data_IF_844479824359
#
_entry.id   IF_844479824359
#
_cell.length_a   1.000
_cell.length_b   1.000
_cell.length_c   1.000
_cell.angle_alpha   90.00
_cell.angle_beta   90.00
_cell.angle_gamma   90.00
#
_symmetry.space_group_name_H-M   'P 1'
#
loop_
_entity.id
_entity.type
_entity.pdbx_description
1 polymer ?
#
# COMPACT_ATOMS: atom_id res chain seq x y z
N UNK A 1 -25.20 -11.97 7.84
CA UNK A 1 -25.46 -11.39 9.22
C UNK A 1 -25.13 -9.86 8.84
N UNK A 2 -26.53 -9.52 9.51
CA UNK A 2 -25.65 -7.75 9.67
C UNK A 2 -24.75 -7.29 10.43
N UNK A 3 -23.63 -7.01 10.29
CA UNK A 3 -22.69 -6.49 11.50
C UNK A 3 -22.86 -5.28 12.03
N UNK A 4 -22.75 -5.17 13.65
CA UNK A 4 -23.13 -4.26 14.66
C UNK A 4 -21.76 -2.68 14.70
N UNK A 5 -22.33 -1.87 14.71
CA UNK A 5 -21.24 -0.84 14.94
C UNK A 5 -20.37 -1.48 15.86
N UNK A 6 -19.41 -0.40 15.96
CA UNK A 6 -18.41 -0.65 16.76
C UNK A 6 -17.69 0.53 17.07
N UNK A 7 -16.81 0.61 18.36
CA UNK A 7 -15.82 1.62 18.18
C UNK A 7 -14.21 1.67 17.85
N UNK A 8 -13.92 2.24 16.54
CA UNK A 8 -12.93 2.46 16.21
C UNK A 8 -12.07 2.67 16.79
N UNK A 9 -12.32 3.85 17.75
CA UNK A 9 -10.17 3.71 18.59
C UNK A 9 -10.17 2.88 19.56
N UNK A 10 -11.58 2.31 19.94
CA UNK A 10 -11.48 1.00 21.13
C UNK A 10 -11.38 0.11 20.11
N UNK A 11 -11.32 -0.50 18.79
CA UNK A 11 -10.79 -1.47 18.45
C UNK A 11 -9.15 -1.15 18.31
N UNK A 12 -8.89 0.33 17.75
CA UNK A 12 -7.19 0.00 17.62
C UNK A 12 -6.68 0.07 19.04
N UNK A 13 -7.05 -0.20 19.92
CA UNK A 13 -6.24 0.17 21.07
C UNK A 13 -5.94 -1.28 21.60
N UNK A 14 -7.61 -2.04 21.27
CA UNK A 14 -7.49 -3.48 21.92
C UNK A 14 -6.80 -4.39 20.77
N UNK A 15 -6.42 -3.49 19.79
CA UNK A 15 -5.72 -4.76 18.22
C UNK A 15 -4.42 -3.92 18.05
N UNK A 16 -3.68 -3.35 18.75
CA UNK A 16 -2.47 -2.68 18.62
C UNK A 16 -1.14 -3.65 18.36
N UNK A 17 -1.52 -4.59 18.51
CA UNK A 17 -0.27 -6.15 18.03
C UNK A 17 -0.41 -6.15 16.90
N UNK A 18 -1.60 -6.53 16.67
CA UNK A 18 -2.18 -6.95 15.03
C UNK A 18 -1.47 -5.62 13.98
N UNK A 19 -1.38 -4.32 14.45
CA UNK A 19 -1.10 -3.24 13.72
C UNK A 19 0.60 -2.95 13.93
N UNK A 20 1.03 -3.74 14.52
CA UNK A 20 2.90 -3.63 14.37
C UNK A 20 3.44 -4.77 13.19
N UNK A 21 4.66 -4.27 13.13
CA UNK A 21 5.85 -5.71 12.30
C UNK A 21 5.56 -6.57 12.64
N UNK A 22 5.88 -7.72 11.51
CA UNK A 22 6.00 -7.77 10.10
C UNK A 22 4.47 -7.31 9.23
N UNK A 23 3.69 -7.44 9.84
CA UNK A 23 2.27 -7.21 9.05
C UNK A 23 1.42 -6.16 9.86
N UNK A 24 1.45 -4.81 9.32
CA UNK A 24 1.30 -3.54 9.53
C UNK A 24 -0.27 -3.45 9.45
N UNK A 25 -1.46 -4.52 8.80
CA UNK A 25 -2.32 -3.98 8.54
C UNK A 25 -3.52 -5.29 8.67
N UNK A 26 -4.76 -4.78 8.99
CA UNK A 26 -5.41 -5.72 9.39
C UNK A 26 -6.87 -5.35 8.78
N UNK A 27 -7.74 -6.24 7.78
CA UNK A 27 -8.63 -6.05 7.46
C UNK A 27 -9.89 -6.14 8.50
N UNK A 28 -10.62 -5.81 8.62
CA UNK A 28 -11.70 -5.69 9.84
C UNK A 28 -13.25 -5.72 9.33
N UNK A 29 -13.47 -5.81 8.17
CA UNK A 29 -14.90 -6.36 7.24
C UNK A 29 -14.14 -7.39 6.42
N UNK A 30 -14.51 -9.00 6.77
CA UNK A 30 -13.99 -9.81 6.00
C UNK A 30 -14.99 -10.49 5.26
N UNK A 31 -16.40 -10.33 5.62
CA UNK A 31 -17.73 -10.87 5.15
C UNK A 31 -18.35 -9.49 4.13
N UNK A 32 -17.29 -9.17 3.26
CA UNK A 32 -18.77 -7.91 2.48
C UNK A 32 -18.13 -8.59 1.28
N UNK A 33 -18.97 -7.90 0.12
CA UNK A 33 -18.42 -7.89 -1.51
C UNK A 33 -18.13 -6.33 -2.32
N UNK A 34 -18.27 -5.40 -1.30
CA UNK A 34 -17.97 -4.23 -2.66
C UNK A 34 -16.49 -3.65 -2.19
N UNK A 35 -16.29 -3.82 -0.77
CA UNK A 35 -14.91 -2.79 -0.05
C UNK A 35 -13.89 -3.68 0.75
N UNK A 36 -13.05 -3.30 0.66
CA UNK A 36 -11.48 -3.73 1.31
C UNK A 36 -11.40 -2.57 2.37
N UNK A 37 -11.75 -2.85 3.71
CA UNK A 37 -11.91 -1.90 4.88
C UNK A 37 -10.81 -2.17 5.76
N UNK A 38 -9.27 -1.65 5.82
CA UNK A 38 -7.82 -1.74 6.31
C UNK A 38 -7.92 -0.56 7.69
N UNK A 39 -7.27 -1.32 8.88
CA UNK A 39 -6.12 -0.39 9.62
C UNK A 39 -5.33 -0.32 9.56
N UNK A 40 -4.08 0.26 8.78
CA UNK A 40 -2.87 0.20 8.96
C UNK A 40 -2.33 1.13 9.84
N UNK A 41 -0.84 0.01 10.39
CA UNK A 41 -0.17 0.55 11.59
C UNK A 41 1.40 0.88 10.82
N UNK A 42 2.09 1.82 11.58
CA UNK A 42 3.50 1.95 10.99
C UNK A 42 4.42 1.18 12.43
N UNK A 43 5.55 1.30 12.03
CA UNK A 43 6.52 1.44 10.60
C UNK A 43 6.38 0.68 9.67
N UNK A 44 6.20 1.13 8.52
CA UNK A 44 6.88 -0.04 6.84
C UNK A 44 7.61 1.06 5.82
N UNK A 45 8.70 0.17 5.81
CA UNK A 45 9.92 0.60 4.82
C UNK A 45 9.82 0.48 3.47
N UNK A 46 8.84 0.43 3.14
CA UNK A 46 8.74 -0.80 0.97
C UNK A 46 8.98 0.40 0.35
N UNK A 47 9.66 -0.34 -0.20
CA UNK A 47 10.17 0.02 -1.77
C UNK A 47 9.38 0.44 -3.01
N UNK A 48 8.52 -0.98 -2.74
CA UNK A 48 7.47 -1.24 -4.07
C UNK A 48 6.42 0.04 -3.76
N UNK A 49 5.93 0.05 -5.04
CA UNK A 49 4.95 0.42 -5.60
C UNK A 49 3.43 -0.51 -5.90
N UNK A 50 2.57 -0.26 -4.96
CA UNK A 50 1.45 -0.83 -5.11
C UNK A 50 0.79 -0.04 -6.70
N UNK A 51 0.54 -0.68 -7.52
CA UNK A 51 -0.96 -0.29 -8.40
C UNK A 51 -2.04 -1.24 -8.67
N UNK A 52 -3.33 -0.29 -8.80
CA UNK A 52 -4.48 -1.46 -9.05
C UNK A 52 -5.49 -0.27 -9.72
N UNK A 53 -6.56 -0.94 -10.44
CA UNK A 53 -7.59 -0.52 -11.48
C UNK A 53 -8.70 0.28 -10.18
N UNK A 54 -8.57 0.36 -9.44
CA UNK A 54 -9.86 0.88 -8.34
C UNK A 54 -9.18 2.34 -7.88
N UNK A 55 -10.15 3.16 -7.50
CA UNK A 55 -9.55 4.13 -6.33
C UNK A 55 -9.16 3.71 -5.07
N UNK A 56 -8.38 4.52 -3.95
CA UNK A 56 -7.71 3.91 -2.44
C UNK A 56 -7.83 5.24 -2.03
N UNK A 57 -9.04 5.21 -0.68
CA UNK A 57 -9.36 6.41 -0.15
C UNK A 57 -8.71 5.82 1.13
N UNK A 58 -7.53 6.91 1.49
CA UNK A 58 -6.80 7.17 2.52
C UNK A 58 -7.51 8.11 3.67
N UNK A 59 -7.52 7.55 5.31
CA UNK A 59 -7.75 8.55 6.11
C UNK A 59 -6.46 8.22 7.36
N UNK A 60 -6.06 9.19 7.66
CA UNK A 60 -4.98 9.24 8.89
C UNK A 60 -5.48 9.90 10.05
N UNK A 61 -5.68 8.85 10.69
CA UNK A 61 -6.15 8.12 12.47
C UNK A 61 -5.02 9.15 13.57
N UNK A 62 -4.23 8.81 13.67
CA UNK A 62 -2.96 8.82 14.44
C UNK A 62 -1.15 9.18 13.43
N UNK A 63 -1.25 10.46 13.79
CA UNK A 63 0.25 10.41 13.39
C UNK A 63 0.06 10.80 11.94
N UNK A 64 1.15 11.20 11.40
CA UNK A 64 1.75 12.23 10.04
C UNK A 64 2.41 10.97 8.63
N UNK A 65 1.38 10.83 7.64
CA UNK A 65 2.62 9.91 6.76
C UNK A 65 2.78 10.77 5.45
N UNK A 66 3.50 9.98 4.45
CA UNK A 66 3.53 10.74 3.30
C UNK A 66 3.26 9.07 2.08
N UNK A 67 2.24 9.87 0.94
CA UNK A 67 2.33 8.26 -0.16
C UNK A 67 3.02 9.04 -1.21
N UNK A 68 4.20 8.30 -1.12
CA UNK A 68 4.80 8.40 -2.74
C UNK A 68 4.22 7.63 -3.71
N UNK A 69 3.98 8.58 -4.64
CA UNK A 69 3.38 8.29 -6.20
C UNK A 69 4.27 8.30 -7.32
N UNK A 70 3.99 7.49 -8.65
CA UNK A 70 4.43 8.33 -9.81
C UNK A 70 3.31 8.42 -10.52
N UNK A 71 3.40 9.97 -10.71
CA UNK A 71 2.49 10.74 -11.27
C UNK A 71 2.32 10.50 -12.64
N UNK A 72 1.18 10.81 -13.88
CA UNK A 72 0.76 10.52 -14.92
C UNK A 72 2.29 10.56 -16.13
N UNK A 73 2.93 11.85 -15.21
CA UNK A 73 4.12 12.29 -15.97
C UNK A 73 5.13 11.48 -16.03
N UNK A 74 5.18 10.22 -15.16
CA UNK A 74 6.51 9.34 -14.63
C UNK A 74 7.28 9.99 -13.62
N UNK A 75 7.00 10.83 -12.42
CA UNK A 75 7.79 11.43 -11.85
C UNK A 75 7.24 11.60 -10.36
N UNK A 76 8.39 10.87 -10.04
CA UNK A 76 8.33 10.46 -7.67
C UNK A 76 7.37 12.19 -8.16
N UNK A 77 6.34 12.01 -6.76
CA UNK A 77 5.46 12.83 -6.10
C UNK A 77 5.59 12.54 -4.71
N UNK A 78 5.92 13.02 -3.36
CA UNK A 78 5.38 12.63 -2.33
C UNK A 78 4.42 13.73 -2.04
N UNK A 79 3.22 12.73 -1.33
CA UNK A 79 1.97 13.36 -1.01
C UNK A 79 1.94 13.46 0.77
N UNK A 80 1.58 14.46 1.68
CA UNK A 80 1.31 14.40 2.77
C UNK A 80 0.39 14.08 3.34
N UNK A 81 -0.25 13.30 3.84
CA UNK A 81 -1.45 12.96 4.54
C UNK A 81 -0.70 13.32 6.03
N UNK A 82 -1.52 14.27 6.90
CA UNK A 82 -1.89 14.19 7.99
C UNK A 82 -2.21 14.01 9.06
N UNK A 83 -1.89 14.07 10.69
CA UNK A 83 -3.42 13.17 11.20
C UNK A 83 -4.66 14.25 11.13
N UNK A 84 -6.02 13.39 10.96
CA UNK A 84 -7.11 13.77 10.49
C UNK A 84 -7.53 14.16 8.70
N UNK A 85 -6.09 14.00 8.16
CA UNK A 85 -6.54 14.58 6.80
C UNK A 85 -7.16 12.91 5.89
N UNK A 86 -7.71 13.42 4.93
CA UNK A 86 -8.17 12.47 3.68
C UNK A 86 -7.82 12.90 2.57
N UNK A 87 -7.39 11.63 2.14
CA UNK A 87 -6.69 11.53 0.57
C UNK A 87 -7.54 10.63 -0.40
N UNK A 88 -7.80 10.87 -1.74
CA UNK A 88 -8.37 10.06 -2.22
C UNK A 88 -7.28 9.94 -3.70
N UNK A 89 -7.09 9.03 -3.65
CA UNK A 89 -5.93 8.53 -4.57
C UNK A 89 -6.68 7.96 -5.81
N UNK A 90 -6.19 8.69 -6.94
CA UNK A 90 -7.18 8.25 -8.25
C UNK A 90 -6.67 6.49 -8.68
N UNK A 91 -7.14 5.83 -9.63
CA UNK A 91 -6.95 4.84 -9.84
C UNK A 91 -6.01 4.65 -10.61
N UNK A 92 -5.40 3.48 -10.88
CA UNK A 92 -3.86 3.27 -11.58
C UNK A 92 -2.92 4.36 -11.72
N UNK A 93 -2.74 4.55 -10.31
CA UNK A 93 -1.67 5.83 -10.18
C UNK A 93 -0.76 4.80 -8.77
N UNK A 94 0.80 4.16 -9.29
CA UNK A 94 1.40 3.84 -8.70
C UNK A 94 1.46 4.59 -6.95
N UNK A 95 1.64 3.48 -6.36
CA UNK A 95 1.69 4.30 -5.14
C UNK A 95 2.48 3.66 -4.23
N UNK A 96 3.28 4.08 -3.12
CA UNK A 96 3.83 3.50 -1.61
C UNK A 96 3.52 3.90 -0.76
N UNK A 97 3.01 3.93 0.43
CA UNK A 97 2.75 5.05 1.73
C UNK A 97 3.56 4.13 2.48
N UNK A 98 4.34 5.43 2.96
CA UNK A 98 5.42 5.64 4.22
C UNK A 98 4.96 5.89 5.48
N UNK A 99 5.20 5.25 6.15
CA UNK A 99 4.29 5.13 7.67
C UNK A 99 5.53 5.21 8.46
N UNK A 100 5.55 6.35 9.07
CA UNK A 100 6.92 6.16 10.77
C UNK A 100 6.12 5.41 11.45
N UNK A 101 6.69 5.41 12.75
CA UNK A 101 6.30 4.32 13.76
C UNK A 101 5.58 4.97 14.43
N UNK A 102 4.49 4.79 14.79
CA UNK A 102 3.20 5.04 16.22
C UNK A 102 2.30 5.48 15.32
N UNK A 103 2.35 5.35 14.17
CA UNK A 103 1.31 6.18 12.82
C UNK A 103 0.19 4.84 12.84
N UNK A 104 -0.93 5.60 12.60
CA UNK A 104 -2.18 4.56 11.99
C UNK A 104 -3.11 5.54 11.01
N UNK A 105 -3.93 4.61 10.40
CA UNK A 105 -4.51 5.36 9.44
C UNK A 105 -5.54 4.10 8.83
N UNK A 106 -6.70 4.45 8.25
CA UNK A 106 -8.09 3.92 7.59
C UNK A 106 -7.07 3.91 6.05
N UNK A 107 -7.66 2.51 5.91
CA UNK A 107 -7.49 2.47 4.37
C UNK A 107 -8.67 2.03 3.56
N UNK A 108 -9.45 2.23 2.58
CA UNK A 108 -10.35 1.67 1.61
C UNK A 108 -10.65 1.48 0.43
N UNK A 109 -10.52 0.92 0.11
CA UNK A 109 -10.47 0.39 -1.85
C UNK A 109 -11.33 -0.32 -1.80
N UNK A 110 -12.08 -0.83 -3.27
CA UNK A 110 -12.73 -1.78 -3.43
C UNK A 110 -12.59 -2.96 -3.64
N UNK A 111 -13.05 -4.17 -4.00
CA UNK A 111 -13.15 -5.49 -4.45
C UNK A 111 -12.39 -5.62 -5.60
N UNK A 112 -11.68 -6.01 -6.57
CA UNK A 112 -11.29 -6.19 -7.87
C UNK A 112 -12.07 -7.05 -8.35
N UNK A 113 -12.92 -6.45 -9.96
CA UNK A 113 -13.44 -6.72 -10.97
C UNK A 113 -13.07 -8.63 -11.14
N UNK A 114 -13.83 -9.12 -11.72
CA UNK A 114 -12.72 -10.26 -12.57
C UNK A 114 -11.83 -9.96 -13.43
N UNK A 115 -10.57 -10.42 -13.70
CA UNK A 115 -9.60 -9.97 -14.67
C UNK A 115 -8.91 -8.72 -14.58
N UNK A 116 -9.01 -8.28 -13.62
CA UNK A 116 -8.13 -7.21 -13.04
C UNK A 116 -7.31 -7.81 -12.40
N UNK A 117 -5.84 -7.22 -12.69
CA UNK A 117 -4.45 -7.14 -11.85
C UNK A 117 -4.17 -6.39 -11.03
N UNK A 118 -4.14 -6.76 -9.96
CA UNK A 118 -2.92 -5.60 -8.80
C UNK A 118 -1.34 -5.77 -9.67
N UNK A 119 -0.69 -4.84 -9.60
CA UNK A 119 0.78 -5.16 -9.78
C UNK A 119 2.07 -4.27 -8.53
N UNK A 120 2.56 -4.92 -8.20
CA UNK A 120 3.98 -4.30 -7.65
C UNK A 120 5.03 -3.95 -8.34
N UNK A 121 5.38 -2.52 -8.35
CA UNK A 121 6.26 -2.05 -9.05
C UNK A 121 7.38 -1.39 -8.27
N UNK A 122 8.79 -1.32 -9.23
CA UNK A 122 9.75 -0.70 -8.70
C UNK A 122 10.53 0.09 -9.54
N UNK A 123 10.98 1.39 -8.66
CA UNK A 123 11.28 2.14 -9.44
C UNK A 123 12.55 2.52 -8.98
N UNK A 124 13.72 2.78 -10.57
CA UNK A 124 15.45 3.65 -10.28
C UNK A 124 15.07 4.40 -8.63
N UNK A 125 15.78 4.53 -7.61
CA UNK A 125 15.47 5.59 -6.50
C UNK A 125 16.28 6.72 -7.14
N UNK A 126 17.17 7.03 -8.21
CA UNK A 126 18.32 7.55 -8.57
C UNK A 126 17.21 8.84 -10.30
N UNK A 127 16.62 8.05 -10.77
CA UNK A 127 16.02 8.08 -11.99
C UNK A 127 14.91 8.21 -12.38
N UNK A 128 14.05 7.35 -11.56
CA UNK A 128 12.33 7.31 -11.77
C UNK A 128 12.10 6.18 -12.54
N UNK A 129 13.15 5.26 -13.70
CA UNK A 129 12.76 4.70 -14.71
C UNK A 129 12.35 3.16 -13.88
N UNK A 130 11.31 2.71 -14.82
CA UNK A 130 10.74 1.55 -13.85
C UNK A 130 12.21 -0.05 -14.08
N UNK A 131 12.30 -0.69 -12.93
CA UNK A 131 13.27 -1.80 -12.75
C UNK A 131 12.93 -3.00 -12.68
N UNK A 132 11.78 -3.34 -11.86
CA UNK A 132 11.25 -4.70 -11.90
C UNK A 132 9.37 -4.40 -11.36
N UNK A 133 9.04 -5.65 -12.23
CA UNK A 133 7.41 -5.95 -11.47
C UNK A 133 6.80 -6.86 -11.40
N UNK A 134 6.10 -7.20 -10.71
CA UNK A 134 5.23 -8.17 -10.32
C UNK A 134 3.57 -8.44 -10.64
N UNK A 135 3.01 -8.82 -11.37
CA UNK A 135 1.26 -9.08 -10.92
C UNK A 135 0.85 -10.25 -10.62
N UNK A 136 -0.29 -9.79 -10.03
CA UNK A 136 -1.19 -11.30 -9.34
C UNK A 136 -2.56 -10.36 -9.24
N UNK A 137 -3.60 -11.45 -9.66
CA UNK A 137 -5.11 -11.13 -9.42
C UNK A 137 -5.18 -11.52 -7.37
N UNK A 138 -5.76 -10.46 -7.42
CA UNK A 138 -5.74 -10.15 -5.60
C UNK A 138 -6.79 -11.70 -5.09
N UNK A 139 -6.63 -12.23 -4.50
CA UNK A 139 -6.94 -13.26 -3.48
C UNK A 139 -6.91 -12.97 -1.77
N UNK A 140 -5.25 -12.84 -1.30
CA UNK A 140 -5.20 -12.56 -0.50
C UNK A 140 -3.36 -11.31 -0.98
N UNK A 141 -3.75 -9.94 0.17
CA UNK A 141 -2.57 -9.17 -0.51
C UNK A 141 -1.61 -9.08 0.51
N UNK A 142 -1.55 -9.91 1.33
CA UNK A 142 -0.77 -9.88 2.71
C UNK A 142 0.64 -10.95 1.63
N UNK A 143 -0.31 -12.14 1.58
CA UNK A 143 0.68 -13.12 1.19
C UNK A 143 1.53 -13.17 -0.39
N UNK A 144 0.50 -12.37 -1.10
CA UNK A 144 0.45 -11.84 -2.89
C UNK A 144 1.85 -10.59 -2.49
N UNK A 145 2.12 -9.51 -1.98
CA UNK A 145 2.80 -8.44 -1.74
C UNK A 145 3.99 -9.41 -1.18
N UNK A 146 4.14 -10.30 -0.33
CA UNK A 146 5.35 -10.87 0.21
C UNK A 146 5.97 -11.53 -0.70
N UNK A 147 5.29 -12.75 -1.58
CA UNK A 147 5.78 -13.38 -2.32
C UNK A 147 6.84 -12.06 -3.17
N UNK A 148 6.05 -11.72 -4.31
CA UNK A 148 6.30 -10.16 -4.98
C UNK A 148 7.64 -9.49 -4.29
N UNK A 149 7.75 -9.16 -3.35
CA UNK A 149 8.57 -8.45 -2.70
C UNK A 149 10.03 -9.62 -2.56
N UNK A 150 9.89 -11.20 -2.25
CA UNK A 150 10.73 -12.11 -2.59
C UNK A 150 10.96 -12.39 -3.66
N UNK A 151 10.65 -12.23 -4.62
CA UNK A 151 11.14 -12.73 -5.96
C UNK A 151 11.97 -10.81 -6.24
N UNK A 152 11.74 -9.78 -6.13
CA UNK A 152 12.18 -8.79 -6.67
C UNK A 152 13.64 -8.73 -5.73
N UNK A 153 13.73 -9.21 -4.75
CA UNK A 153 15.38 -9.10 -3.51
C UNK A 153 16.12 -10.91 -3.86
N UNK A 154 14.84 -11.71 -4.84
CA UNK A 154 16.21 -12.98 -5.63
C UNK A 154 16.40 -12.72 -6.80
N UNK A 155 15.97 -11.07 -7.85
CA UNK A 155 16.22 -10.54 -8.74
C UNK A 155 17.69 -9.91 -8.68
N UNK A 156 19.02 -10.41 -8.54
CA UNK A 156 19.81 -9.52 -8.34
C UNK A 156 20.11 -8.50 -9.86
N UNK A 157 19.17 -8.81 -11.21
CA UNK A 157 19.76 -8.13 -12.36
C UNK A 157 18.64 -6.84 -11.84
N UNK A 158 17.65 -7.16 -11.35
CA UNK A 158 16.64 -5.96 -11.38
C UNK A 158 17.04 -4.94 -10.22
N UNK A 159 18.23 -4.81 -9.59
CA UNK A 159 18.78 -4.24 -8.67
C UNK A 159 19.44 -2.95 -9.05
N UNK A 160 19.84 -3.06 -10.47
CA UNK A 160 20.75 -2.41 -10.96
C UNK A 160 19.69 -1.51 -12.91
N UNK A 161 19.67 -0.39 -12.46
CA UNK A 161 19.15 0.27 -13.37
C UNK A 161 19.15 0.41 -14.31
N UNK A 162 18.63 -0.23 -15.80
CA UNK A 162 18.85 -0.62 -16.99
C UNK A 162 18.99 0.85 -18.18
N UNK A 163 18.10 2.46 -17.44
CA UNK A 163 18.82 2.96 -17.66
C UNK A 163 19.73 4.23 -17.16
N UNK A 164 20.27 4.02 -16.37
CA UNK A 164 21.17 5.09 -15.48
C UNK A 164 22.54 4.38 -15.01
N UNK A 165 22.04 3.32 -14.55
CA UNK A 165 23.40 2.13 -13.97
C UNK A 165 23.14 2.09 -12.37
N UNK A 166 22.21 2.44 -11.96
CA UNK A 166 22.41 2.76 -10.31
C UNK A 166 22.09 1.66 -10.21
N UNK A 167 22.64 1.32 -8.80
CA UNK A 167 22.39 -0.23 -8.20
C UNK A 167 21.18 0.45 -6.99
N UNK A 168 20.10 0.06 -6.77
CA UNK A 168 18.93 0.10 -5.81
C UNK A 168 18.75 -0.46 -4.56
#
# INVERSE_FOLDING_TARGET
MIARPFNLHKWIDENKALLQPPVGNKQIYVDNDDFIVMIVGGPNGRKDYHYEEGEELFYQIKGDIEVKIINEEGNMERIPIREGEMFLLPPRIPHSPQRPADTVGLVIERHRNQGEVDKLLWFCDNCSAPIFQSGFELKDIGTQIKSAIQDYNANEEAHVCGKCGHLN
#
